data_IF_650955750449
#
_entry.id   IF_650955750449
#
_cell.length_a   1.000
_cell.length_b   1.000
_cell.length_c   1.000
_cell.angle_alpha   90.00
_cell.angle_beta   90.00
_cell.angle_gamma   90.00
#
_symmetry.space_group_name_H-M   'P 1'
#
loop_
_entity.id
_entity.type
_entity.pdbx_description
1 polymer ?
#
# COMPACT_ATOMS: atom_id res chain seq x y z
N UNK A 1 -32.33 -19.02 -4.87
CA UNK A 1 -30.93 -18.89 -5.52
C UNK A 1 -29.68 -19.70 -5.00
N UNK A 2 -29.57 -20.28 -6.64
CA UNK A 2 -28.15 -21.09 -5.68
C UNK A 2 -26.75 -19.90 -5.58
N UNK A 3 -26.47 -20.73 -4.19
CA UNK A 3 -25.30 -20.36 -3.94
C UNK A 3 -24.10 -20.48 -5.01
N UNK A 4 -23.45 -19.47 -5.82
CA UNK A 4 -22.55 -19.48 -6.51
C UNK A 4 -20.77 -20.04 -5.75
N UNK A 5 -20.81 -21.15 -5.51
CA UNK A 5 -19.93 -22.40 -5.27
C UNK A 5 -18.60 -21.68 -6.11
N UNK A 6 -17.73 -20.23 -5.80
CA UNK A 6 -16.80 -20.17 -6.51
C UNK A 6 -15.79 -21.06 -5.63
N UNK A 7 -14.90 -22.00 -7.33
CA UNK A 7 -14.10 -22.63 -6.77
C UNK A 7 -12.81 -22.51 -5.93
N UNK A 8 -12.69 -21.54 -5.39
CA UNK A 8 -11.46 -20.63 -4.87
C UNK A 8 -11.23 -21.01 -3.43
N UNK A 9 -10.63 -22.04 -3.18
CA UNK A 9 -10.34 -22.14 -1.48
C UNK A 9 -8.78 -21.32 -1.57
N UNK A 10 -8.68 -20.63 -0.35
CA UNK A 10 -7.12 -19.88 -0.36
C UNK A 10 -5.92 -20.64 -0.59
N UNK A 11 -5.73 -22.24 -0.48
CA UNK A 11 -4.57 -23.00 -0.49
C UNK A 11 -4.28 -23.11 -1.93
N UNK A 12 -5.20 -22.83 -3.29
CA UNK A 12 -4.50 -22.95 -4.06
C UNK A 12 -3.70 -22.11 -4.76
N UNK A 13 -3.25 -20.98 -3.92
CA UNK A 13 -2.25 -19.89 -4.60
C UNK A 13 -1.00 -19.82 -3.59
N UNK A 14 -0.79 -20.66 -3.05
CA UNK A 14 0.43 -20.59 -2.05
C UNK A 14 0.27 -19.41 -1.38
N UNK A 15 -0.88 -18.28 -0.68
CA UNK A 15 -0.69 -17.51 0.13
C UNK A 15 -0.94 -15.89 -1.07
N UNK A 16 -1.86 -15.07 -0.18
CA UNK A 16 -2.08 -13.57 -1.02
C UNK A 16 -0.38 -13.16 -0.70
N UNK A 17 0.05 -12.26 -2.17
CA UNK A 17 1.16 -10.99 -2.18
C UNK A 17 0.95 -10.21 -2.37
N UNK A 18 1.60 -8.87 -2.15
CA UNK A 18 1.00 -7.60 -2.65
C UNK A 18 2.01 -7.83 -3.93
N UNK A 19 2.01 -6.20 -4.48
CA UNK A 19 2.72 -6.37 -5.42
C UNK A 19 3.90 -6.45 -6.04
N UNK A 20 4.68 -5.95 -5.00
CA UNK A 20 6.23 -6.39 -4.96
C UNK A 20 6.52 -7.85 -4.26
N UNK A 21 5.87 -8.36 -4.32
CA UNK A 21 5.70 -9.98 -3.95
C UNK A 21 5.97 -10.74 -2.52
N UNK A 22 5.90 -9.60 -1.55
CA UNK A 22 5.81 -9.82 0.00
C UNK A 22 4.78 -10.41 0.37
N UNK A 23 5.10 -12.01 0.83
CA UNK A 23 3.73 -12.59 1.56
C UNK A 23 2.89 -11.81 2.61
N UNK A 24 1.40 -12.33 2.70
CA UNK A 24 0.80 -11.85 3.04
C UNK A 24 0.43 -12.81 4.39
N UNK A 25 0.68 -13.15 5.26
CA UNK A 25 1.00 -14.20 5.92
C UNK A 25 -0.29 -14.29 7.09
N UNK A 26 -1.49 -13.57 7.04
CA UNK A 26 -2.14 -13.91 8.59
C UNK A 26 -3.61 -13.19 7.25
N UNK A 27 -4.55 -14.11 8.31
CA UNK A 27 -5.80 -13.81 7.39
C UNK A 27 -6.42 -12.30 7.69
N UNK A 28 -6.26 -11.65 8.81
CA UNK A 28 -7.05 -10.42 8.94
C UNK A 28 -6.01 -9.70 8.07
N UNK A 29 -4.29 -9.63 8.24
CA UNK A 29 -3.75 -8.81 6.94
C UNK A 29 -4.39 -9.19 5.61
N UNK A 30 -4.79 -9.96 5.49
CA UNK A 30 -5.17 -10.39 3.72
C UNK A 30 -6.84 -9.94 3.28
N UNK A 31 -7.34 -9.97 4.65
CA UNK A 31 -8.54 -9.08 4.16
C UNK A 31 -8.43 -7.32 4.09
N UNK A 32 -7.19 -7.04 5.29
CA UNK A 32 -7.15 -5.74 4.75
C UNK A 32 -6.83 -4.85 3.79
N UNK A 33 -5.49 -5.96 3.57
CA UNK A 33 -4.64 -5.16 2.06
C UNK A 33 -5.18 -5.36 1.07
N UNK A 34 -6.17 -6.67 1.11
CA UNK A 34 -6.70 -7.08 -0.35
C UNK A 34 -8.13 -5.99 -0.50
N UNK A 35 -8.62 -5.18 0.58
CA UNK A 35 -9.93 -4.34 0.97
C UNK A 35 -9.39 -3.10 0.19
N UNK A 36 -7.82 -2.63 0.99
CA UNK A 36 -7.49 -1.38 0.10
C UNK A 36 -7.15 -1.00 -1.00
N UNK A 37 -6.31 -2.46 -1.30
CA UNK A 37 -5.52 -2.59 -2.99
C UNK A 37 -7.31 -2.38 -3.82
N UNK A 38 -7.67 -3.01 -3.46
CA UNK A 38 -9.08 -3.20 -4.05
C UNK A 38 -9.72 -1.67 -4.59
N UNK A 39 -9.60 -1.28 -3.41
CA UNK A 39 -10.62 0.38 -3.27
C UNK A 39 -9.38 1.39 -4.14
N UNK A 40 -8.25 1.00 -3.92
CA UNK A 40 -7.36 1.92 -4.84
C UNK A 40 -7.45 1.70 -6.09
N UNK A 41 -7.04 0.80 -7.15
CA UNK A 41 -7.54 -0.09 -7.93
C UNK A 41 -8.62 0.53 -8.52
N UNK A 42 -9.82 0.62 -7.52
CA UNK A 42 -11.16 0.98 -8.46
C UNK A 42 -10.82 2.92 -8.56
N UNK A 43 -11.06 3.38 -7.42
CA UNK A 43 -10.12 4.72 -7.36
C UNK A 43 -9.04 5.08 -8.22
N UNK A 44 -8.19 4.24 -8.91
CA UNK A 44 -7.15 4.73 -9.74
C UNK A 44 -7.69 4.50 -11.20
N UNK A 45 -8.61 3.38 -11.63
CA UNK A 45 -9.55 3.41 -12.60
C UNK A 45 -10.56 4.61 -12.85
N UNK A 46 -11.01 4.91 -11.39
CA UNK A 46 -11.96 6.25 -12.03
C UNK A 46 -11.42 7.34 -12.26
N UNK A 47 -10.53 7.65 -11.89
CA UNK A 47 -9.18 9.20 -12.13
C UNK A 47 -8.85 8.32 -13.46
N UNK A 48 -8.44 7.67 -14.32
CA UNK A 48 -8.27 7.13 -15.45
C UNK A 48 -9.22 6.74 -16.49
N UNK A 49 -10.44 7.33 -16.31
CA UNK A 49 -11.55 7.31 -17.34
C UNK A 49 -11.70 8.55 -17.70
N UNK A 50 -10.79 9.43 -18.84
CA UNK A 50 -10.91 10.45 -19.74
C UNK A 50 -12.07 9.95 -20.27
N UNK A 51 -12.80 8.84 -20.70
CA UNK A 51 -13.71 8.90 -21.90
C UNK A 51 -15.11 8.40 -21.27
N UNK A 52 -15.17 8.66 -20.07
CA UNK A 52 -16.88 8.80 -20.13
C UNK A 52 -17.76 7.81 -20.43
N UNK A 53 -16.97 6.39 -20.74
CA UNK A 53 -17.45 5.50 -21.10
C UNK A 53 -18.46 4.51 -20.42
N UNK A 54 -19.55 3.67 -20.22
CA UNK A 54 -19.95 3.17 -19.16
C UNK A 54 -19.69 2.81 -18.14
N UNK A 55 -20.01 2.41 -16.79
CA UNK A 55 -19.13 1.91 -15.76
C UNK A 55 -18.96 3.16 -14.64
N UNK A 56 -19.21 4.38 -14.99
CA UNK A 56 -18.08 5.86 -14.01
C UNK A 56 -19.48 5.49 -12.52
N UNK A 57 -20.50 5.68 -12.71
CA UNK A 57 -21.51 5.61 -11.87
C UNK A 57 -21.21 4.17 -10.83
N UNK A 58 -21.08 3.23 -11.38
CA UNK A 58 -21.55 1.66 -10.72
C UNK A 58 -19.93 1.88 -10.18
N UNK A 59 -18.82 2.84 -10.27
CA UNK A 59 -17.41 2.69 -9.82
C UNK A 59 -17.83 3.54 -8.49
N UNK A 60 -18.07 4.67 -9.03
CA UNK A 60 -18.10 6.05 -7.93
C UNK A 60 -19.05 5.21 -6.56
N UNK A 61 -20.43 4.27 -6.76
CA UNK A 61 -21.15 4.13 -6.32
C UNK A 61 -20.29 2.69 -4.78
N UNK A 62 -19.46 2.18 -5.59
CA UNK A 62 -18.54 1.01 -5.33
C UNK A 62 -17.69 1.68 -4.54
N UNK A 63 -16.87 2.60 -4.73
CA UNK A 63 -15.98 3.55 -4.08
C UNK A 63 -16.63 3.91 -2.83
N UNK A 64 -17.54 4.81 -3.29
CA UNK A 64 -18.28 5.63 -1.96
C UNK A 64 -18.87 4.45 -0.58
N UNK A 65 -19.46 3.62 -1.34
CA UNK A 65 -19.78 2.04 -0.22
C UNK A 65 -18.34 1.73 0.38
N UNK A 66 -17.18 1.39 -0.41
CA UNK A 66 -16.35 0.92 0.28
C UNK A 66 -15.33 1.88 0.94
N UNK A 67 -15.03 3.35 0.86
CA UNK A 67 -14.54 4.20 1.72
C UNK A 67 -15.24 4.04 2.55
N UNK A 68 -16.82 4.42 3.13
CA UNK A 68 -17.58 4.73 3.95
C UNK A 68 -17.02 3.39 5.35
N UNK A 69 -17.23 2.27 4.89
CA UNK A 69 -16.47 1.08 5.79
C UNK A 69 -15.65 1.61 6.51
N UNK A 70 -14.21 1.55 5.15
CA UNK A 70 -13.38 2.17 5.61
C UNK A 70 -12.47 3.29 6.44
N UNK A 71 -13.31 4.24 6.25
CA UNK A 71 -13.08 5.84 7.49
C UNK A 71 -13.82 5.29 8.62
N UNK A 72 -15.03 4.49 8.92
CA UNK A 72 -15.78 4.10 10.03
C UNK A 72 -14.26 3.09 10.97
N UNK A 73 -13.71 2.32 10.13
CA UNK A 73 -13.11 1.23 10.90
C UNK A 73 -11.04 2.47 11.01
N UNK A 74 -11.27 3.71 10.04
CA UNK A 74 -10.05 4.22 10.69
C UNK A 74 -10.65 5.19 12.20
N UNK A 75 -11.54 5.56 11.90
CA UNK A 75 -12.00 6.88 12.92
C UNK A 75 -12.27 5.52 14.34
N UNK A 76 -12.62 4.13 14.10
CA UNK A 76 -12.75 3.47 15.63
C UNK A 76 -10.92 3.53 16.20
N UNK A 77 -10.09 3.02 14.88
CA UNK A 77 -9.04 2.79 15.14
C UNK A 77 -8.04 4.06 16.06
N UNK A 78 -8.41 5.20 15.28
CA UNK A 78 -7.56 6.38 15.33
C UNK A 78 -8.08 6.88 17.03
N UNK A 79 -9.43 6.76 17.44
CA UNK A 79 -10.21 6.80 18.60
C UNK A 79 -9.43 5.62 19.88
N UNK A 80 -8.88 4.83 19.42
CA UNK A 80 -8.31 3.86 20.55
C UNK A 80 -7.13 4.53 21.58
N UNK A 81 -7.32 4.70 22.76
CA UNK A 81 -5.99 5.03 23.83
C UNK A 81 -4.78 4.34 23.57
N UNK A 82 -4.96 2.94 23.04
CA UNK A 82 -3.80 2.07 22.54
C UNK A 82 -3.57 2.66 20.86
N UNK A 83 -4.16 3.17 20.48
CA UNK A 83 -4.10 3.20 18.79
C UNK A 83 -2.90 3.56 18.07
N UNK A 84 -2.45 3.53 16.95
CA UNK A 84 -1.10 4.03 16.43
C UNK A 84 -1.00 5.23 16.45
N UNK A 85 -2.28 5.97 16.82
CA UNK A 85 -2.13 6.92 16.34
C UNK A 85 -2.55 7.30 14.31
N UNK A 86 -2.69 8.44 13.85
CA UNK A 86 -3.43 9.03 12.90
C UNK A 86 -2.88 9.05 11.38
N UNK A 87 -3.15 7.95 10.95
CA UNK A 87 -2.49 7.47 9.38
C UNK A 87 -1.95 5.91 9.57
N UNK A 88 -2.14 5.28 10.83
CA UNK A 88 -1.80 3.94 11.21
C UNK A 88 -3.12 3.01 10.94
N UNK A 89 -3.13 2.00 10.54
CA UNK A 89 -3.80 0.60 10.49
C UNK A 89 -3.60 -0.06 11.73
N UNK A 90 -4.49 -1.40 11.43
CA UNK A 90 -4.29 -2.23 12.37
C UNK A 90 -3.02 -3.14 12.78
N UNK A 91 -2.10 -2.61 11.49
CA UNK A 91 -0.41 -3.39 11.60
C UNK A 91 0.36 -2.33 10.58
N UNK A 92 1.52 -2.60 10.30
CA UNK A 92 2.39 -1.67 9.61
C UNK A 92 2.34 -2.36 7.93
N UNK A 93 2.15 -3.70 8.13
CA UNK A 93 1.80 -3.73 6.62
C UNK A 93 0.63 -3.21 6.45
N UNK A 94 -0.76 -3.29 6.89
CA UNK A 94 -2.03 -2.71 6.62
C UNK A 94 -1.35 -1.56 6.19
N UNK A 95 -0.89 -0.62 6.88
CA UNK A 95 -0.59 1.06 7.14
C UNK A 95 0.13 1.25 5.80
N UNK A 96 0.85 0.59 4.94
CA UNK A 96 1.54 0.64 3.74
C UNK A 96 0.47 0.18 2.80
N UNK A 97 -0.71 -0.42 2.81
CA UNK A 97 -1.45 -0.34 2.12
C UNK A 97 -2.82 0.71 1.98
N UNK A 98 -3.20 1.27 3.07
CA UNK A 98 -3.85 2.23 3.70
C UNK A 98 -3.01 3.51 2.92
N UNK A 99 -1.67 3.71 3.37
CA UNK A 99 -1.07 4.57 2.74
C UNK A 99 -1.13 4.68 1.46
N UNK A 100 -1.10 3.81 0.14
CA UNK A 100 -1.57 3.52 -1.15
C UNK A 100 -2.53 4.12 -1.72
N UNK A 101 -3.91 3.62 -0.79
CA UNK A 101 -4.96 4.45 -0.78
C UNK A 101 -5.02 5.49 -0.76
N UNK A 102 -4.68 6.12 0.36
CA UNK A 102 -5.16 7.49 0.37
C UNK A 102 -4.05 8.08 -0.47
N UNK A 103 -3.10 8.20 -1.19
CA UNK A 103 -2.37 8.77 -1.88
C UNK A 103 -3.06 8.62 -3.56
N UNK A 104 -4.35 7.59 -3.78
CA UNK A 104 -4.88 7.63 -5.18
C UNK A 104 -6.42 8.80 -4.71
N UNK A 105 -6.58 9.23 -3.27
CA UNK A 105 -7.69 9.74 -2.85
C UNK A 105 -8.91 8.73 -2.84
N UNK A 106 -10.26 8.95 -2.66
CA UNK A 106 -11.36 8.10 -1.82
C UNK A 106 -11.32 8.02 -0.44
N UNK A 107 -10.53 8.93 0.14
CA UNK A 107 -10.73 8.50 1.63
C UNK A 107 -10.72 9.74 2.36
N UNK A 108 -11.46 10.32 3.44
CA UNK A 108 -11.40 11.53 4.24
C UNK A 108 -9.86 11.79 4.42
N UNK A 109 -10.22 12.93 4.70
CA UNK A 109 -8.58 13.62 5.67
C UNK A 109 -7.26 13.04 5.30
N UNK A 110 -7.30 12.53 3.55
CA UNK A 110 -6.09 12.28 3.15
C UNK A 110 -4.76 12.46 3.39
N UNK A 111 -4.92 13.54 2.78
CA UNK A 111 -3.28 14.46 3.55
C UNK A 111 -2.94 14.59 4.67
N UNK A 112 -3.98 14.76 5.99
CA UNK A 112 -3.31 14.76 7.36
C UNK A 112 -2.96 13.11 7.64
N UNK A 113 -3.95 12.11 6.89
CA UNK A 113 -3.41 10.95 7.53
C UNK A 113 -1.72 10.04 7.06
N UNK A 114 -1.87 10.67 5.63
CA UNK A 114 -0.65 10.59 5.04
C UNK A 114 0.46 11.02 5.69
N UNK A 115 0.26 12.63 5.42
CA UNK A 115 1.28 12.84 6.20
C UNK A 115 1.69 12.64 7.72
N UNK A 116 0.71 12.41 8.78
CA UNK A 116 1.42 11.43 9.92
C UNK A 116 1.80 10.17 9.87
N UNK A 117 0.89 9.73 9.11
CA UNK A 117 1.45 8.10 8.93
C UNK A 117 3.08 7.85 8.24
N UNK A 118 3.46 8.66 7.31
CA UNK A 118 4.51 8.78 6.48
C UNK A 118 5.48 9.37 7.44
N UNK A 119 4.94 10.55 8.74
CA UNK A 119 6.13 11.04 9.25
C UNK A 119 6.67 9.78 10.67
N UNK A 120 5.60 9.12 10.92
CA UNK A 120 5.53 7.78 11.50
C UNK A 120 6.41 7.04 11.43
N UNK A 121 7.28 7.20 10.03
CA UNK A 121 8.23 5.83 9.66
C UNK A 121 9.37 6.33 10.38
N UNK A 122 9.80 7.61 10.35
CA UNK A 122 10.93 8.14 11.63
C UNK A 122 11.25 7.50 13.20
N UNK A 123 10.50 6.96 13.28
CA UNK A 123 10.22 6.09 14.39
C UNK A 123 10.76 4.93 14.32
N UNK A 124 10.64 3.72 13.37
CA UNK A 124 10.50 3.07 13.04
C UNK A 124 11.88 2.37 12.00
N UNK A 125 12.83 3.58 11.57
CA UNK A 125 14.22 3.33 11.22
C UNK A 125 14.54 3.01 11.60
N UNK A 126 15.91 1.78 10.77
CA UNK A 126 16.58 0.57 11.14
C UNK A 126 17.86 1.05 11.44
N UNK A 127 18.19 2.04 11.23
CA UNK A 127 20.12 3.13 10.47
C UNK A 127 20.62 2.79 9.88
N UNK A 128 19.90 1.35 8.71
CA UNK A 128 20.18 0.95 7.62
C UNK A 128 19.80 1.18 6.76
N UNK A 129 18.89 2.26 6.65
CA UNK A 129 18.02 2.65 5.27
C UNK A 129 16.42 1.56 5.10
N UNK A 130 16.46 0.86 6.42
CA UNK A 130 14.73 0.05 6.31
C UNK A 130 14.31 0.55 7.11
N UNK A 131 12.91 -0.04 7.41
CA UNK A 131 11.96 -0.16 8.92
C UNK A 131 11.67 -1.44 9.42
N UNK A 132 11.67 -0.96 10.29
CA UNK A 132 11.40 -2.12 11.22
C UNK A 132 10.02 -2.06 11.19
N UNK A 133 10.04 -3.93 11.05
CA UNK A 133 8.24 -4.63 10.94
C UNK A 133 7.56 -3.94 9.72
N UNK A 134 7.99 -3.27 8.82
CA UNK A 134 7.34 -2.77 7.31
C UNK A 134 8.07 -3.69 6.54
N UNK A 135 7.49 -3.88 5.45
CA UNK A 135 8.03 -5.17 4.33
C UNK A 135 8.49 -3.98 2.96
N UNK A 136 9.66 -4.03 3.12
CA UNK A 136 10.71 -3.10 2.61
C UNK A 136 10.05 -2.84 1.07
N UNK A 137 10.17 -3.76 0.22
CA UNK A 137 9.35 -3.04 -1.09
C UNK A 137 8.29 -2.52 -1.45
N UNK A 138 7.66 -3.08 -0.27
CA UNK A 138 6.15 -2.49 -0.71
C UNK A 138 6.15 -0.81 0.17
N UNK A 139 6.67 -0.58 0.89
CA UNK A 139 6.68 0.15 1.46
C UNK A 139 7.45 1.03 0.61
N UNK A 140 8.64 1.03 0.05
CA UNK A 140 9.17 1.53 -1.07
C UNK A 140 8.14 2.29 -2.32
N UNK A 141 7.10 0.84 -2.78
CA UNK A 141 6.74 1.32 -3.54
C UNK A 141 5.30 2.08 -3.29
N UNK A 142 4.64 2.66 -1.50
CA UNK A 142 3.44 3.54 -1.58
C UNK A 142 4.48 4.50 -1.28
N UNK A 143 5.70 4.68 -0.77
CA UNK A 143 6.56 6.30 -0.87
C UNK A 143 6.79 6.79 -2.34
N UNK A 144 7.00 5.99 -3.25
CA UNK A 144 7.84 6.35 -4.47
C UNK A 144 5.92 7.10 -5.05
N UNK A 145 4.80 6.31 -4.66
CA UNK A 145 3.69 6.85 -5.00
C UNK A 145 2.98 8.18 -4.27
N UNK A 146 3.76 8.69 -3.21
CA UNK A 146 3.29 9.76 -2.58
C UNK A 146 4.41 10.96 -3.04
N UNK A 147 3.66 12.20 -2.90
CA UNK A 147 4.42 12.98 -3.44
C UNK A 147 4.93 14.06 -2.21
N UNK A 148 4.90 13.90 -1.19
CA UNK A 148 5.20 15.03 0.11
C UNK A 148 6.70 14.87 0.42
N UNK A 149 6.93 16.06 1.21
CA UNK A 149 8.28 16.36 1.53
C UNK A 149 8.80 14.95 2.70
N UNK A 150 7.49 14.25 2.93
CA UNK A 150 7.78 13.52 4.37
C UNK A 150 8.60 12.45 3.52
N UNK A 151 7.46 11.59 2.73
CA UNK A 151 7.96 10.31 1.71
C UNK A 151 9.05 10.79 0.65
N UNK A 152 9.61 11.96 0.17
CA UNK A 152 10.68 11.90 -0.16
C UNK A 152 11.91 11.88 0.71
N UNK A 153 12.09 12.60 1.97
CA UNK A 153 12.75 12.11 3.10
C UNK A 153 13.07 10.84 3.10
N UNK A 154 11.76 10.14 3.61
CA UNK A 154 12.38 8.91 3.84
C UNK A 154 13.01 7.93 2.64
N UNK A 155 12.06 8.14 1.17
CA UNK A 155 12.79 7.77 -0.02
C UNK A 155 14.28 7.58 0.13
N UNK A 156 14.79 9.00 0.23
CA UNK A 156 16.38 9.93 0.63
C UNK A 156 16.98 8.68 1.65
N UNK A 157 16.33 8.40 3.38
CA UNK A 157 16.53 7.75 4.13
C UNK A 157 16.82 6.00 3.00
N UNK A 158 16.19 5.84 2.51
CA UNK A 158 16.11 4.73 2.09
C UNK A 158 17.44 4.33 1.27
N UNK A 159 17.80 5.04 0.79
CA UNK A 159 18.63 5.04 -0.84
C UNK A 159 19.83 3.81 -0.45
N UNK A 160 20.83 4.09 0.49
CA UNK A 160 22.03 2.94 0.57
C UNK A 160 21.02 1.24 1.07
N UNK A 161 19.94 1.12 1.53
CA UNK A 161 19.22 -0.35 1.20
C UNK A 161 18.93 -0.48 0.11
N UNK A 162 18.56 0.65 -1.38
CA UNK A 162 17.81 0.22 -1.87
C UNK A 162 19.28 -0.23 -2.90
N UNK A 163 20.48 0.67 -3.03
CA UNK A 163 21.76 0.48 -3.71
C UNK A 163 22.26 -1.00 -3.25
N UNK A 164 22.29 -1.35 -1.92
CA UNK A 164 22.80 -2.49 -1.96
C UNK A 164 21.82 -3.80 -2.15
N UNK A 165 20.73 -3.43 -2.49
CA UNK A 165 19.48 -4.80 -3.02
C UNK A 165 19.92 -4.53 -4.62
N UNK A 166 20.05 -3.86 -5.07
CA UNK A 166 20.62 -3.59 -6.93
C UNK A 166 21.74 -4.01 -6.95
N UNK A 167 22.56 -4.34 -6.24
CA UNK A 167 23.60 -4.77 -6.22
C UNK A 167 23.75 -6.25 -6.20
N UNK A 168 22.81 -7.12 -5.64
CA UNK A 168 22.54 -8.36 -5.73
C UNK A 168 22.33 -9.18 -7.07
N UNK A 169 22.59 -9.93 -7.00
CA UNK A 169 22.10 -11.05 -8.17
C UNK A 169 20.66 -11.24 -8.21
N UNK A 170 19.98 -11.46 -9.22
CA UNK A 170 18.48 -11.71 -8.84
C UNK A 170 18.43 -13.06 -9.75
N UNK A 171 17.35 -14.02 -9.43
CA UNK A 171 17.01 -14.99 -10.09
C UNK A 171 16.67 -15.01 -11.53
N UNK A 172 16.62 -15.15 -12.98
CA UNK A 172 16.00 -15.01 -13.75
C UNK A 172 14.34 -15.94 -13.75
N UNK A 173 13.86 -15.01 -13.98
CA UNK A 173 12.23 -15.22 -14.11
C UNK A 173 11.33 -15.40 -12.84
N UNK A 174 12.23 -14.59 -12.12
CA UNK A 174 11.53 -13.98 -10.53
C UNK A 174 10.53 -12.52 -11.50
N UNK A 175 9.49 -12.68 -11.56
CA UNK A 175 8.49 -11.64 -11.79
C UNK A 175 8.55 -10.08 -10.82
N UNK A 176 8.37 -11.26 -9.25
CA UNK A 176 8.41 -9.82 -8.40
C UNK A 176 10.04 -9.26 -8.09
N UNK A 177 11.51 -9.99 -8.35
CA UNK A 177 12.41 -9.77 -8.34
C UNK A 177 12.22 -8.29 -9.42
N UNK A 178 11.97 -9.00 -10.74
CA UNK A 178 11.90 -7.84 -11.67
C UNK A 178 11.38 -6.35 -11.38
N UNK A 179 9.68 -6.73 -10.73
CA UNK A 179 9.04 -5.13 -10.40
C UNK A 179 9.82 -4.71 -9.00
N UNK A 180 10.42 -5.34 -8.20
CA UNK A 180 11.39 -4.70 -7.48
C UNK A 180 12.68 -4.27 -8.16
N UNK A 181 13.06 -4.48 -8.89
CA UNK A 181 14.69 -3.85 -9.40
C UNK A 181 13.89 -2.52 -10.14
N UNK A 182 12.92 -2.88 -10.86
CA UNK A 182 12.23 -1.60 -11.56
C UNK A 182 11.58 -0.53 -10.70
N UNK A 183 10.95 -0.75 -9.61
CA UNK A 183 10.70 0.45 -8.68
C UNK A 183 11.92 1.05 -7.56
N UNK A 184 12.90 0.04 -7.74
CA UNK A 184 14.42 0.22 -6.88
C UNK A 184 15.28 1.61 -7.77
N UNK A 185 15.21 1.74 -9.16
CA UNK A 185 15.59 2.29 -10.31
C UNK A 185 14.38 3.21 -10.12
N UNK A 186 13.43 3.65 -10.68
CA UNK A 186 12.71 4.59 -10.43
C UNK A 186 12.59 5.23 -9.26
N UNK A 187 12.79 5.21 -8.06
CA UNK A 187 12.94 5.80 -7.05
C UNK A 187 14.49 6.28 -6.64
N UNK A 188 15.20 5.92 -7.27
CA UNK A 188 16.93 5.98 -7.52
C UNK A 188 17.37 7.02 -8.54
N UNK A 189 16.49 6.96 -9.59
CA UNK A 189 16.38 8.21 -10.64
C UNK A 189 15.42 9.22 -10.12
N UNK A 190 14.09 9.16 -9.45
CA UNK A 190 13.30 10.33 -8.63
C UNK A 190 14.49 11.53 -7.73
N UNK A 191 15.54 10.62 -7.13
CA UNK A 191 16.25 11.04 -5.93
C UNK A 191 17.66 11.64 -6.75
N UNK A 192 18.10 11.21 -7.07
CA UNK A 192 19.29 12.18 -8.22
C UNK A 192 18.76 13.64 -8.97
#
# INVERSE_FOLDING_TARGET
MPACSLPWTPKSFGGYRVFTGERVTSGGGARHILGEEALRALAVLEQADHSGRGGQTLRREAIARASAFMVQRLIQHEGRPRGKGTGFYCCRRCSVALWRTLAVGGLDRAEERLSSGVCGLRQHRDGLGAWRGFPFAYTLSALHEIHTDEAEAELRYARPAIERRLSRAHRPGDTYAARRFALAHQVLARLG
#
